data_IF_363119757877
#
_entry.id   IF_363119757877
#
_cell.length_a   1.000
_cell.length_b   1.000
_cell.length_c   1.000
_cell.angle_alpha   90.00
_cell.angle_beta   90.00
_cell.angle_gamma   90.00
#
_symmetry.space_group_name_H-M   'P 1'
#
loop_
_entity.id
_entity.type
_entity.pdbx_description
1 polymer ?
#
# COMPACT_ATOMS: atom_id res chain seq x y z
N UNK A 1 52.52 -1.20 -59.08
CA UNK A 1 52.14 -0.29 -57.71
C UNK A 1 51.79 -1.37 -56.48
N UNK A 2 52.76 -1.76 -55.79
CA UNK A 2 52.41 -2.83 -54.62
C UNK A 2 51.28 -3.02 -53.58
N UNK A 3 51.15 -4.13 -53.73
CA UNK A 3 49.80 -3.92 -52.31
C UNK A 3 50.51 -4.43 -51.28
N UNK A 4 50.04 -4.36 -50.18
CA UNK A 4 50.16 -4.26 -48.72
C UNK A 4 48.72 -3.84 -47.95
N UNK A 5 48.31 -5.13 -47.44
CA UNK A 5 47.57 -5.82 -46.39
C UNK A 5 48.26 -5.11 -45.09
N UNK A 6 47.40 -5.27 -44.32
CA UNK A 6 47.74 -5.13 -42.83
C UNK A 6 46.49 -5.90 -41.82
N UNK A 7 46.92 -7.11 -41.66
CA UNK A 7 46.18 -8.19 -40.89
C UNK A 7 46.24 -8.06 -38.92
N UNK A 8 45.63 -8.04 -38.56
CA UNK A 8 45.42 -8.26 -36.62
C UNK A 8 45.56 -7.63 -36.28
N UNK A 9 44.57 -7.31 -34.93
CA UNK A 9 44.45 -8.16 -33.85
C UNK A 9 42.57 -8.35 -33.27
N UNK A 10 41.87 -9.33 -33.51
CA UNK A 10 41.17 -9.57 -32.64
C UNK A 10 41.54 -9.76 -30.74
N UNK A 11 41.47 -8.66 -30.39
CA UNK A 11 41.40 -8.63 -28.56
C UNK A 11 39.54 -9.26 -28.19
N UNK A 12 39.64 -10.82 -28.29
CA UNK A 12 38.70 -11.39 -27.66
C UNK A 12 38.65 -10.89 -25.99
N UNK A 13 37.95 -9.91 -25.69
CA UNK A 13 37.67 -9.66 -23.90
C UNK A 13 36.25 -10.72 -23.79
N UNK A 14 36.85 -11.85 -23.56
CA UNK A 14 35.49 -12.44 -22.39
C UNK A 14 36.06 -11.96 -20.71
N UNK A 15 34.69 -11.27 -20.37
CA UNK A 15 34.71 -11.13 -19.26
C UNK A 15 33.00 -11.65 -18.89
N UNK A 16 33.09 -13.18 -18.35
CA UNK A 16 32.52 -14.26 -17.59
C UNK A 16 31.79 -13.43 -16.56
N UNK A 17 31.24 -12.39 -15.93
CA UNK A 17 30.37 -12.15 -14.82
C UNK A 17 28.81 -12.24 -14.90
N UNK A 18 28.08 -12.87 -15.04
CA UNK A 18 26.84 -12.87 -14.87
C UNK A 18 26.79 -13.28 -13.05
N UNK A 19 26.77 -12.43 -12.15
CA UNK A 19 27.05 -12.53 -11.05
C UNK A 19 25.30 -11.87 -10.89
N UNK A 20 24.74 -13.38 -10.49
CA UNK A 20 23.12 -12.91 -10.26
C UNK A 20 22.94 -12.12 -9.12
N UNK A 21 22.36 -11.33 -8.85
CA UNK A 21 22.49 -9.79 -8.21
C UNK A 21 21.24 -10.74 -7.03
N UNK A 22 21.41 -11.60 -6.30
CA UNK A 22 20.03 -11.95 -5.08
C UNK A 22 19.70 -10.87 -4.80
N UNK A 23 18.87 -10.30 -5.19
CA UNK A 23 18.13 -9.06 -4.52
C UNK A 23 17.29 -9.89 -3.07
N UNK A 24 18.68 -9.99 -2.21
CA UNK A 24 18.13 -10.02 -0.68
C UNK A 24 17.46 -9.05 -0.29
N UNK A 25 16.16 -9.09 -0.07
CA UNK A 25 15.06 -8.60 0.58
C UNK A 25 15.46 -8.38 2.17
N UNK A 26 16.67 -7.09 2.36
CA UNK A 26 16.56 -6.98 3.70
C UNK A 26 15.50 -6.42 4.16
N UNK A 27 15.00 -7.61 4.92
CA UNK A 27 13.39 -7.27 5.99
C UNK A 27 14.18 -6.53 7.62
N UNK A 28 14.70 -4.95 6.55
CA UNK A 28 15.01 -4.13 7.74
C UNK A 28 14.12 -4.40 8.96
N UNK A 29 14.97 -4.70 9.95
CA UNK A 29 14.30 -4.36 11.36
C UNK A 29 13.78 -3.40 11.63
N UNK A 30 12.61 -2.93 11.45
CA UNK A 30 12.39 -1.77 11.52
C UNK A 30 12.57 -1.20 12.34
N UNK A 31 13.28 0.16 11.77
CA UNK A 31 14.19 0.94 12.78
C UNK A 31 13.04 1.53 14.17
N UNK A 32 13.29 0.83 15.38
CA UNK A 32 12.95 1.33 16.53
C UNK A 32 12.13 2.58 16.41
N UNK A 33 10.66 2.18 16.15
CA UNK A 33 9.95 3.36 15.97
C UNK A 33 9.90 3.98 17.36
N UNK A 34 10.28 5.46 17.83
CA UNK A 34 10.42 6.08 18.95
C UNK A 34 8.82 6.04 19.30
N UNK A 35 8.79 5.47 20.36
CA UNK A 35 7.39 4.98 21.02
C UNK A 35 6.74 6.84 21.36
N UNK A 36 5.76 6.89 21.11
CA UNK A 36 4.58 7.90 21.71
C UNK A 36 4.41 9.37 20.45
N UNK A 37 4.37 9.27 19.41
CA UNK A 37 3.03 9.88 19.17
C UNK A 37 2.08 9.55 19.15
N UNK A 38 1.19 8.78 20.15
CA UNK A 38 -0.31 8.81 19.61
C UNK A 38 -1.16 9.76 19.21
N UNK A 39 -1.50 9.20 17.74
CA UNK A 39 -1.97 10.45 16.74
C UNK A 39 -3.43 10.36 17.32
N UNK A 40 -3.75 11.60 18.15
CA UNK A 40 -5.66 11.36 18.80
C UNK A 40 -6.61 11.52 17.64
N UNK A 41 -7.04 10.49 16.94
CA UNK A 41 -8.27 10.80 16.43
C UNK A 41 -9.45 10.80 16.94
N UNK A 42 -10.65 11.43 16.28
CA UNK A 42 -11.69 11.08 17.02
C UNK A 42 -12.39 10.21 17.34
N UNK A 43 -12.23 9.35 16.73
CA UNK A 43 -12.31 7.87 16.66
C UNK A 43 -10.71 6.82 16.84
N UNK A 44 -11.48 5.42 17.51
CA UNK A 44 -10.58 5.01 17.41
C UNK A 44 -9.91 4.24 16.10
N UNK A 45 -8.53 3.91 15.66
CA UNK A 45 -8.24 2.49 14.73
C UNK A 45 -6.68 2.46 15.36
N UNK A 46 -6.33 1.18 14.91
CA UNK A 46 -5.08 0.29 14.89
C UNK A 46 -3.97 0.31 13.96
N UNK A 47 -3.36 0.70 13.41
CA UNK A 47 -2.31 0.52 12.89
C UNK A 47 -1.41 -0.95 12.64
N UNK A 48 -2.02 -1.79 11.85
CA UNK A 48 -1.33 -3.38 11.92
C UNK A 48 -0.21 -3.84 11.13
N UNK A 49 -0.48 -3.24 10.10
CA UNK A 49 1.04 -3.19 9.13
C UNK A 49 1.13 -1.97 8.19
N UNK A 50 2.61 -1.94 8.18
CA UNK A 50 3.02 -0.78 7.15
C UNK A 50 4.29 -1.61 6.90
N UNK A 51 4.31 -1.83 5.38
CA UNK A 51 4.81 -2.30 4.78
C UNK A 51 5.38 -2.03 3.31
N UNK A 52 6.82 -1.01 3.82
CA UNK A 52 7.30 -0.43 2.45
C UNK A 52 7.71 -2.17 1.21
N UNK A 53 7.02 -2.29 -0.45
CA UNK A 53 7.30 -3.37 -0.89
C UNK A 53 8.22 -2.99 -1.60
N UNK A 54 8.46 -1.71 -2.04
CA UNK A 54 9.67 -1.27 -2.69
C UNK A 54 9.86 0.28 -2.48
N UNK A 55 11.14 0.81 -3.21
CA UNK A 55 10.77 2.00 -2.98
C UNK A 55 10.14 3.38 -3.39
N UNK A 56 9.04 2.37 -4.02
CA UNK A 56 7.94 3.22 -5.03
C UNK A 56 6.71 2.80 -4.54
N UNK A 57 6.47 2.11 -3.37
CA UNK A 57 5.19 1.10 -3.38
C UNK A 57 5.27 1.05 -1.71
N UNK A 58 4.13 1.70 -1.05
CA UNK A 58 4.17 1.85 0.42
C UNK A 58 2.75 0.76 0.19
N UNK A 59 2.44 -0.09 1.89
CA UNK A 59 1.05 -0.48 1.72
C UNK A 59 0.84 -0.64 3.23
N UNK A 60 0.11 -0.04 3.66
CA UNK A 60 -0.41 0.21 5.01
C UNK A 60 -1.90 -0.58 5.43
N UNK A 61 -1.98 -1.42 6.52
CA UNK A 61 -3.18 -2.20 6.78
C UNK A 61 -3.30 -1.48 8.29
N UNK A 62 -4.59 -1.50 8.57
CA UNK A 62 -5.44 -0.40 9.43
C UNK A 62 -6.92 -1.55 9.88
N UNK A 63 -7.22 -1.60 10.89
CA UNK A 63 -8.34 -1.56 11.83
C UNK A 63 -8.70 -1.03 12.45
N UNK A 64 -10.39 -0.19 11.92
CA UNK A 64 -11.48 0.83 12.45
C UNK A 64 -12.34 -0.07 13.33
N UNK A 65 -12.82 1.01 14.34
CA UNK A 65 -13.92 0.41 14.55
C UNK A 65 -15.43 0.60 13.83
N UNK A 66 -16.16 -0.66 13.94
CA UNK A 66 -17.14 -0.42 13.02
C UNK A 66 -17.85 0.68 13.00
N UNK A 67 -18.55 0.90 14.24
CA UNK A 67 -19.55 2.41 14.47
C UNK A 67 -18.49 3.57 13.68
N UNK A 68 -16.76 3.59 13.87
CA UNK A 68 -16.34 5.11 13.57
C UNK A 68 -16.24 4.92 11.58
N UNK A 69 -17.02 3.71 10.98
CA UNK A 69 -16.36 3.80 9.83
C UNK A 69 -17.43 4.35 9.07
N UNK A 70 -17.05 5.98 8.57
CA UNK A 70 -17.74 6.77 8.31
C UNK A 70 -17.13 7.31 6.96
N UNK A 71 -17.75 8.10 5.83
CA UNK A 71 -16.96 8.79 4.81
C UNK A 71 -16.09 10.23 5.10
N UNK A 72 -16.29 10.79 6.12
CA UNK A 72 -15.93 11.69 6.87
C UNK A 72 -14.60 11.13 7.53
N UNK A 73 -14.67 10.11 8.53
CA UNK A 73 -13.62 9.12 9.07
C UNK A 73 -12.68 9.06 8.48
N UNK A 74 -13.20 8.56 7.59
CA UNK A 74 -12.26 7.34 6.38
C UNK A 74 -11.59 8.71 5.53
N UNK A 75 -12.29 10.04 5.09
CA UNK A 75 -11.16 11.19 4.35
C UNK A 75 -10.36 11.63 5.42
N UNK A 76 -10.41 11.99 6.98
CA UNK A 76 -9.47 12.56 7.84
C UNK A 76 -8.36 10.93 7.90
N UNK A 77 -8.54 10.08 7.99
CA UNK A 77 -7.56 8.80 8.00
C UNK A 77 -6.77 9.06 6.78
N UNK A 78 -7.26 9.08 5.53
CA UNK A 78 -6.21 8.72 4.38
C UNK A 78 -5.49 10.47 3.95
N UNK A 79 -6.04 11.12 4.68
CA UNK A 79 -5.55 12.42 4.50
C UNK A 79 -4.38 12.53 5.34
N UNK A 80 -4.51 11.89 6.86
CA UNK A 80 -3.70 12.29 7.49
C UNK A 80 -2.39 11.35 7.41
N UNK A 81 -3.11 9.97 6.65
CA UNK A 81 -1.83 8.68 6.25
C UNK A 81 -1.25 9.18 4.58
N UNK A 82 -1.78 9.65 3.77
CA UNK A 82 -1.14 10.54 2.77
C UNK A 82 -0.23 11.14 3.23
N UNK A 83 -0.34 12.46 4.04
CA UNK A 83 0.68 13.70 5.00
C UNK A 83 1.81 13.10 5.43
N UNK A 84 1.55 11.97 6.34
CA UNK A 84 2.81 11.28 6.82
C UNK A 84 3.75 10.75 6.06
N UNK A 85 3.08 9.69 4.86
CA UNK A 85 3.96 9.17 4.00
C UNK A 85 4.00 10.32 2.70
N UNK A 86 4.43 11.08 2.58
CA UNK A 86 4.63 11.66 1.25
C UNK A 86 4.96 11.06 0.12
N UNK A 87 6.17 10.06 0.56
CA UNK A 87 6.65 9.47 -0.60
C UNK A 87 6.54 7.75 -0.06
N UNK A 88 6.30 6.89 -0.46
CA UNK A 88 6.22 6.65 -2.42
C UNK A 88 5.15 7.22 -2.80
N UNK A 89 5.13 7.10 -4.46
CA UNK A 89 4.13 7.75 -4.97
C UNK A 89 3.33 7.00 -5.04
N UNK A 90 3.42 5.58 -4.87
CA UNK A 90 2.09 4.47 -4.88
C UNK A 90 1.81 4.25 -3.22
N UNK A 91 0.65 5.03 -2.81
CA UNK A 91 0.20 4.57 -1.36
C UNK A 91 -0.92 3.52 -1.08
N UNK A 92 -1.03 2.61 -0.96
CA UNK A 92 -2.22 1.91 -0.73
C UNK A 92 -2.59 1.92 0.75
N UNK A 93 -3.74 2.22 1.61
CA UNK A 93 -3.96 1.97 2.76
C UNK A 93 -5.47 1.18 2.76
N UNK A 94 -5.34 -0.03 3.38
CA UNK A 94 -6.47 -0.70 3.50
C UNK A 94 -7.39 -0.39 5.16
N UNK A 95 -8.57 -0.27 5.02
CA UNK A 95 -9.48 -0.18 6.17
C UNK A 95 -9.77 -1.37 6.41
N UNK A 96 -10.40 -2.61 7.34
CA UNK A 96 -11.24 -3.16 7.73
C UNK A 96 -11.45 -2.62 9.14
N UNK A 97 -12.83 -3.36 9.46
CA UNK A 97 -13.69 -3.21 10.73
C UNK A 97 -13.59 -4.44 11.09
N UNK A 98 -13.55 -5.78 10.99
CA UNK A 98 -13.30 -7.32 11.25
C UNK A 98 -12.15 -7.49 12.39
N UNK A 99 -12.37 -7.23 13.56
CA UNK A 99 -11.64 -7.21 14.72
C UNK A 99 -11.57 -9.13 14.98
N UNK A 100 -12.05 -9.91 14.83
CA UNK A 100 -11.58 -11.44 14.89
C UNK A 100 -10.47 -11.63 14.78
N UNK A 101 -9.52 -10.87 13.48
CA UNK A 101 -8.73 -11.28 12.82
C UNK A 101 -7.48 -10.42 13.98
N UNK A 102 -7.60 -10.15 14.81
CA UNK A 102 -7.07 -9.40 15.58
C UNK A 102 -6.12 -9.82 17.17
N UNK A 103 -5.46 -10.02 16.92
CA UNK A 103 -4.22 -10.73 17.97
C UNK A 103 -3.63 -9.30 18.83
N UNK A 104 -4.57 -8.66 19.54
CA UNK A 104 -4.22 -7.11 20.14
C UNK A 104 -3.02 -7.10 21.80
N UNK A 105 -1.82 -7.07 21.53
CA UNK A 105 -1.55 -6.45 22.64
C UNK A 105 -1.90 -5.40 23.60
N UNK A 106 -1.87 -4.62 24.64
CA UNK A 106 -3.11 -3.91 24.75
C UNK A 106 -2.84 -2.42 25.12
N UNK A 107 -2.31 -1.97 25.02
CA UNK A 107 -1.96 -0.44 25.60
C UNK A 107 -1.62 0.69 24.67
N UNK A 108 -1.97 0.60 23.51
CA UNK A 108 -1.71 1.84 22.59
C UNK A 108 -2.45 1.59 21.30
N UNK A 109 -3.74 2.67 21.02
CA UNK A 109 -4.42 3.07 20.24
C UNK A 109 -3.26 3.20 18.93
N UNK A 110 -3.27 2.77 17.60
CA UNK A 110 -2.38 2.70 16.47
C UNK A 110 -1.48 1.67 16.30
N UNK A 111 -1.03 0.51 17.44
CA UNK A 111 -0.34 -0.32 17.13
C UNK A 111 -0.49 -1.52 17.54
N UNK A 112 -0.91 -2.26 16.72
CA UNK A 112 -1.14 -4.11 16.37
C UNK A 112 0.08 -4.67 15.54
N UNK A 113 0.78 -5.67 15.74
CA UNK A 113 0.62 -6.79 14.89
C UNK A 113 0.07 -7.57 14.34
N UNK A 114 -0.36 -7.61 13.10
CA UNK A 114 -1.00 -8.79 12.74
C UNK A 114 -0.31 -9.14 11.49
N UNK A 115 -0.18 -10.83 11.63
CA UNK A 115 1.06 -11.62 11.00
C UNK A 115 0.67 -11.49 9.58
N UNK A 116 1.29 -11.48 8.87
CA UNK A 116 0.99 -11.31 7.46
C UNK A 116 0.55 -12.34 6.21
N UNK A 117 -0.26 -13.35 6.94
CA UNK A 117 -1.27 -14.51 6.48
C UNK A 117 -2.94 -13.93 6.75
N UNK A 118 -3.01 -12.46 6.23
CA UNK A 118 -4.30 -12.31 6.72
C UNK A 118 -5.42 -12.85 5.18
N UNK A 119 -5.45 -14.02 4.95
CA UNK A 119 -6.26 -14.09 3.72
C UNK A 119 -7.19 -13.46 3.59
N UNK A 120 -7.28 -13.22 1.98
CA UNK A 120 -8.36 -12.02 1.32
C UNK A 120 -9.89 -12.64 1.53
N UNK A 121 -9.99 -12.23 2.96
CA UNK A 121 -11.47 -12.10 3.26
C UNK A 121 -12.27 -11.38 2.65
N UNK A 122 -12.79 -12.25 1.38
CA UNK A 122 -13.46 -11.98 0.42
C UNK A 122 -15.42 -12.02 1.39
N UNK A 123 -14.77 -12.03 2.90
CA UNK A 123 -16.52 -11.63 3.75
C UNK A 123 -16.72 -10.26 3.46
N UNK A 124 -17.81 -10.33 3.08
CA UNK A 124 -18.74 -9.11 2.41
C UNK A 124 -19.53 -8.93 4.46
N UNK A 125 -19.10 -9.63 5.06
CA UNK A 125 -19.86 -9.03 6.45
C UNK A 125 -19.24 -7.86 6.94
N UNK A 126 -18.62 -7.77 6.67
CA UNK A 126 -18.09 -6.13 7.26
C UNK A 126 -17.35 -4.99 6.62
N UNK A 127 -17.36 -3.81 7.31
CA UNK A 127 -16.92 -2.70 6.61
C UNK A 127 -15.38 -2.83 6.02
N UNK A 128 -15.18 -2.51 4.88
CA UNK A 128 -14.01 -2.43 4.08
C UNK A 128 -13.30 -0.56 3.18
N UNK A 129 -12.33 -0.25 3.72
CA UNK A 129 -11.87 1.06 2.56
C UNK A 129 -10.32 0.49 2.04
N UNK A 130 -10.37 0.99 0.79
CA UNK A 130 -9.17 1.17 0.15
C UNK A 130 -8.55 2.11 -0.67
N UNK A 131 -8.07 3.17 -0.16
CA UNK A 131 -7.21 4.38 -0.44
C UNK A 131 -6.16 4.05 -1.09
N UNK A 132 -5.98 4.96 -2.40
CA UNK A 132 -5.04 4.65 -3.58
C UNK A 132 -4.62 6.56 -3.67
N UNK A 133 -3.10 6.07 -3.58
CA UNK A 133 -2.58 7.35 -4.06
C UNK A 133 -1.45 7.07 -5.51
N UNK A 134 -1.36 7.63 -6.52
CA UNK A 134 -0.53 6.80 -7.86
C UNK A 134 -0.26 8.57 -8.40
N UNK A 135 0.78 8.83 -8.05
CA UNK A 135 1.58 10.19 -8.61
C UNK A 135 0.19 11.07 -8.11
N UNK A 136 -0.63 11.24 -9.07
CA UNK A 136 -1.54 12.78 -9.01
C UNK A 136 -3.10 12.26 -8.86
N UNK A 137 -2.91 11.00 -8.98
CA UNK A 137 -4.68 10.33 -8.94
C UNK A 137 -4.68 9.85 -7.42
N UNK A 138 -5.38 10.52 -6.99
CA UNK A 138 -5.72 9.90 -5.56
C UNK A 138 -7.28 9.87 -5.24
N UNK A 139 -7.77 8.56 -4.71
CA UNK A 139 -9.00 8.15 -4.42
C UNK A 139 -9.14 7.31 -3.21
N UNK A 140 -10.09 7.11 -3.03
CA UNK A 140 -10.66 5.39 -2.65
C UNK A 140 -11.80 4.93 -2.41
N UNK A 141 -11.94 3.38 -2.39
CA UNK A 141 -13.44 2.89 -2.48
C UNK A 141 -13.81 2.62 -1.03
N UNK A 142 -15.02 2.52 -0.98
CA UNK A 142 -15.48 2.10 0.43
C UNK A 142 -16.79 1.53 0.63
N UNK A 143 -17.39 0.41 1.32
CA UNK A 143 -18.27 -0.18 1.33
C UNK A 143 -19.37 0.81 2.02
N UNK A 144 -20.56 1.02 1.51
CA UNK A 144 -21.88 1.57 1.53
C UNK A 144 -23.02 0.65 2.41
N UNK A 145 -22.89 -0.93 1.85
CA UNK A 145 -23.80 -1.65 2.46
C UNK A 145 -23.32 -3.07 2.33
N UNK A 146 -23.25 -3.65 3.75
CA UNK A 146 -22.75 -4.82 4.03
C UNK A 146 -23.89 -5.85 3.32
N UNK A 147 -22.95 -7.03 3.25
CA UNK A 147 -23.21 -8.16 2.43
C UNK A 147 -23.40 -7.96 0.79
N UNK A 148 -22.57 -6.93 0.68
CA UNK A 148 -22.69 -7.03 -1.12
C UNK A 148 -21.44 -6.23 -1.27
N UNK A 149 -20.98 -6.98 -2.55
CA UNK A 149 -19.94 -6.21 -3.29
C UNK A 149 -19.61 -4.60 -3.88
N UNK A 150 -20.39 -3.96 -3.45
CA UNK A 150 -20.77 -2.82 -4.10
C UNK A 150 -19.97 -1.84 -3.43
N UNK A 151 -19.15 -1.21 -3.92
CA UNK A 151 -18.21 -0.16 -3.16
C UNK A 151 -18.29 1.31 -3.78
N UNK A 152 -18.34 2.48 -3.19
CA UNK A 152 -18.55 3.69 -4.04
C UNK A 152 -17.05 4.11 -3.67
N UNK A 153 -17.18 4.84 -4.82
CA UNK A 153 -15.57 5.83 -5.18
C UNK A 153 -15.75 6.62 -5.28
N UNK A 154 -14.28 7.33 -4.45
CA UNK A 154 -14.16 8.91 -3.90
C UNK A 154 -13.02 9.42 -4.55
N UNK A 155 -13.36 10.52 -5.00
CA UNK A 155 -11.94 10.91 -6.37
C UNK A 155 -11.68 12.28 -5.44
N UNK A 156 -10.28 12.09 -4.76
CA UNK A 156 -9.95 13.37 -3.53
C UNK A 156 -9.23 14.01 -4.90
N UNK A 157 -8.29 13.64 -5.71
CA UNK A 157 -7.54 14.38 -6.83
C UNK A 157 -7.09 13.73 -7.88
N UNK A 158 -6.51 14.39 -9.42
CA UNK A 158 -6.45 13.96 -10.22
C UNK A 158 -7.70 14.06 -11.12
N UNK A 159 -6.75 13.78 -12.86
CA UNK A 159 -7.72 14.13 -13.89
C UNK A 159 -8.75 12.34 -14.13
N UNK A 160 -9.61 12.40 -13.47
CA UNK A 160 -10.36 11.31 -13.58
C UNK A 160 -11.18 11.30 -14.73
N UNK A 161 -11.19 10.77 -15.93
CA UNK A 161 -11.73 10.84 -16.94
C UNK A 161 -12.76 9.53 -16.65
N UNK A 162 -13.88 9.13 -16.31
CA UNK A 162 -14.59 8.21 -15.69
C UNK A 162 -14.81 6.73 -17.09
N UNK A 163 -13.92 5.94 -16.64
CA UNK A 163 -13.71 4.46 -17.90
C UNK A 163 -15.00 4.47 -17.63
N UNK A 164 -15.87 4.76 -19.44
CA UNK A 164 -16.77 4.40 -19.37
C UNK A 164 -17.18 2.80 -19.60
N UNK A 165 -17.56 2.69 -18.77
CA UNK A 165 -18.43 1.12 -18.45
C UNK A 165 -18.65 0.43 -20.04
N UNK A 166 -18.33 0.06 -20.40
CA UNK A 166 -18.66 -0.80 -21.79
C UNK A 166 -19.66 -1.44 -21.15
N UNK A 167 -21.05 -1.66 -21.28
CA UNK A 167 -22.17 -2.13 -21.23
C UNK A 167 -22.19 -3.04 -22.48
N UNK A 168 -21.58 -4.57 -22.64
CA UNK A 168 -21.93 -5.63 -23.22
C UNK A 168 -23.07 -5.42 -23.53
N UNK A 169 -24.29 -5.10 -24.79
CA UNK A 169 -25.27 -5.73 -24.72
C UNK A 169 -25.51 -7.25 -25.09
#
# INVERSE_FOLDING_TARGET
>A
MLIKYSIVFLSVLSFSCTGVAHLQTQKTPIASMSEKECITMPFHYVLVDNWEKSSTVREIEIFMDDKAFTLENLKMLFAYFSDRFPEPKLLIVRVKTDWSQLNLPSDCPGAGSGGSNIAKVENFDHHRADYYRRGNDVYFYYTTKLKTETMEKVVLSGNHQPRQRWESK
#
